data_IF_178501966817
#
_entry.id   IF_178501966817
#
_cell.length_a   1.000
_cell.length_b   1.000
_cell.length_c   1.000
_cell.angle_alpha   90.00
_cell.angle_beta   90.00
_cell.angle_gamma   90.00
#
_symmetry.space_group_name_H-M   'P 1'
#
loop_
_entity.id
_entity.type
_entity.pdbx_description
1 polymer ?
#
# COMPACT_ATOMS: atom_id res chain seq x y z
N UNK A 1 -22.52 0.26 8.97
CA UNK A 1 -23.83 1.64 8.90
C UNK A 1 -23.28 1.67 7.57
N UNK A 2 -25.09 1.62 6.88
CA UNK A 2 -25.40 1.59 5.49
C UNK A 2 -25.29 3.15 4.69
N UNK A 3 -24.92 4.34 5.87
CA UNK A 3 -24.75 5.76 5.47
C UNK A 3 -23.06 5.51 5.49
N UNK A 4 -22.72 5.37 5.78
CA UNK A 4 -21.51 5.08 6.14
C UNK A 4 -20.38 6.12 7.53
N UNK A 5 -21.23 6.46 8.19
CA UNK A 5 -21.42 7.30 9.42
C UNK A 5 -20.74 6.10 10.72
N UNK A 6 -19.42 6.49 11.32
CA UNK A 6 -19.19 6.44 12.91
C UNK A 6 -19.33 7.47 13.60
N UNK A 7 -20.26 7.01 14.49
CA UNK A 7 -20.75 7.79 15.81
C UNK A 7 -19.57 7.03 16.70
N UNK A 8 -19.18 7.93 17.91
CA UNK A 8 -18.57 7.58 18.75
C UNK A 8 -19.56 8.64 20.32
N UNK A 9 -19.49 7.61 21.37
CA UNK A 9 -19.98 8.29 22.45
C UNK A 9 -19.20 7.21 23.97
N UNK A 10 -19.13 8.89 24.89
CA UNK A 10 -19.04 8.02 25.87
C UNK A 10 -19.86 7.77 26.81
N UNK A 11 -19.74 6.52 27.30
CA UNK A 11 -20.73 5.61 28.40
C UNK A 11 -20.28 6.32 29.74
N UNK A 12 -21.23 7.21 30.49
CA UNK A 12 -21.57 7.36 31.75
C UNK A 12 -23.00 6.64 32.19
N UNK A 13 -22.75 6.46 34.21
CA UNK A 13 -23.75 6.66 34.50
C UNK A 13 -25.24 7.06 34.34
N UNK A 14 -25.11 7.73 34.11
CA UNK A 14 -26.28 9.45 33.03
C UNK A 14 -26.95 8.67 31.94
N UNK A 15 -25.80 8.04 31.39
CA UNK A 15 -26.37 7.93 29.83
C UNK A 15 -24.97 7.92 28.49
N UNK A 16 -25.29 8.13 27.71
CA UNK A 16 -24.78 8.00 26.17
C UNK A 16 -24.26 9.48 26.46
N UNK A 17 -22.93 9.93 26.16
CA UNK A 17 -22.81 11.67 26.15
C UNK A 17 -22.17 11.73 24.58
N UNK A 18 -22.68 12.22 23.47
CA UNK A 18 -21.86 12.32 22.27
C UNK A 18 -20.76 12.66 22.21
N UNK A 19 -19.71 12.13 21.67
CA UNK A 19 -18.13 13.04 20.92
C UNK A 19 -18.59 13.56 19.98
N UNK A 20 -18.80 12.53 18.86
CA UNK A 20 -18.78 13.23 17.54
C UNK A 20 -18.96 11.78 16.45
N UNK A 21 -19.06 12.48 15.47
CA UNK A 21 -18.84 11.08 14.30
C UNK A 21 -17.75 11.50 13.23
N UNK A 22 -17.88 10.68 12.45
CA UNK A 22 -16.77 10.68 11.04
C UNK A 22 -17.60 10.06 10.14
N UNK A 23 -17.64 10.46 8.70
CA UNK A 23 -17.97 10.19 7.86
C UNK A 23 -16.82 9.45 6.84
N UNK A 24 -16.87 7.97 6.60
CA UNK A 24 -16.13 6.96 6.09
C UNK A 24 -16.84 7.17 4.15
N UNK A 25 -18.06 7.60 3.82
CA UNK A 25 -18.24 7.49 2.41
C UNK A 25 -18.42 6.64 2.14
N UNK A 26 -18.81 5.49 2.14
CA UNK A 26 -19.18 3.76 1.91
C UNK A 26 -19.56 3.11 3.05
N UNK A 27 -20.24 1.83 2.84
CA UNK A 27 -20.71 0.93 3.74
C UNK A 27 -19.54 0.19 4.48
N UNK A 28 -19.94 0.50 6.03
CA UNK A 28 -18.78 -0.26 6.99
C UNK A 28 -19.72 -1.23 7.28
N UNK A 29 -18.52 -2.54 6.86
CA UNK A 29 -19.13 -4.23 7.23
C UNK A 29 -18.62 -4.60 8.34
N UNK A 30 -17.32 -4.15 9.34
CA UNK A 30 -17.01 -4.28 10.17
C UNK A 30 -16.27 -3.66 11.04
N UNK A 31 -16.30 -3.10 12.42
CA UNK A 31 -15.33 -2.23 13.28
C UNK A 31 -14.94 -3.16 14.43
N UNK A 32 -13.52 -2.97 14.91
CA UNK A 32 -12.73 -2.77 16.46
C UNK A 32 -12.38 -2.76 16.95
N UNK A 33 -12.43 -1.83 18.24
CA UNK A 33 -11.26 -1.62 19.18
C UNK A 33 -9.96 -2.36 19.32
N UNK A 34 -9.12 -1.57 19.37
CA UNK A 34 -7.69 -2.08 19.96
C UNK A 34 -7.91 -2.70 21.09
N UNK A 35 -7.33 -3.98 21.28
CA UNK A 35 -7.22 -4.17 23.08
C UNK A 35 -6.82 -3.37 24.24
N UNK A 36 -7.36 -3.72 25.49
CA UNK A 36 -7.69 -2.84 26.12
C UNK A 36 -5.69 -2.76 26.98
N UNK A 37 -5.08 -3.55 26.52
CA UNK A 37 -3.52 -3.68 27.16
C UNK A 37 -2.98 -3.01 26.25
N UNK A 38 -2.97 -1.99 25.05
CA UNK A 38 -2.64 -1.37 24.10
C UNK A 38 -2.43 0.30 25.10
N UNK A 39 -1.09 0.66 24.40
CA UNK A 39 -1.39 2.37 25.02
C UNK A 39 -2.13 3.07 23.81
N UNK A 40 -2.31 2.63 22.95
CA UNK A 40 -2.95 3.67 21.96
C UNK A 40 -4.65 3.10 21.83
N UNK A 41 -5.21 3.72 22.25
CA UNK A 41 -6.97 3.31 21.83
C UNK A 41 -6.75 3.64 20.24
N UNK A 42 -7.09 3.11 19.82
CA UNK A 42 -7.31 3.23 17.89
C UNK A 42 -8.66 2.14 17.91
N UNK A 43 -9.68 2.74 16.28
CA UNK A 43 -10.90 1.47 15.78
C UNK A 43 -10.01 1.64 14.92
N UNK A 44 -10.25 0.53 14.30
CA UNK A 44 -10.60 -0.20 13.15
C UNK A 44 -11.45 -0.39 12.45
N UNK A 45 -12.16 0.05 11.44
CA UNK A 45 -13.37 0.14 10.29
C UNK A 45 -13.03 -0.02 8.91
N UNK A 46 -13.81 -1.35 8.65
CA UNK A 46 -13.60 -2.06 7.45
C UNK A 46 -14.68 -1.68 6.34
N UNK A 47 -14.46 -1.53 5.25
CA UNK A 47 -15.44 -0.95 3.97
C UNK A 47 -15.63 -2.29 3.09
N UNK A 48 -17.27 -2.24 2.78
CA UNK A 48 -17.57 -2.81 1.57
C UNK A 48 -16.26 -2.86 0.22
N UNK A 49 -15.71 -1.85 0.11
CA UNK A 49 -14.88 -1.29 -0.72
C UNK A 49 -13.59 -1.89 -0.22
N UNK A 50 -12.79 -2.61 0.42
CA UNK A 50 -11.77 -3.15 0.58
C UNK A 50 -10.65 -2.51 1.18
N UNK A 51 -11.16 -1.05 1.62
CA UNK A 51 -10.08 -0.02 2.31
C UNK A 51 -10.40 -0.35 3.73
N UNK A 52 -9.40 -0.38 4.72
CA UNK A 52 -9.78 -0.21 6.42
C UNK A 52 -9.39 1.56 6.58
N UNK A 53 -9.63 2.46 7.59
CA UNK A 53 -9.89 3.46 8.33
C UNK A 53 -9.31 2.92 9.50
N UNK A 54 -7.97 3.37 10.22
CA UNK A 54 -8.32 3.53 11.33
C UNK A 54 -7.92 4.50 12.11
N UNK A 55 -9.09 4.88 13.07
CA UNK A 55 -9.08 6.12 13.42
C UNK A 55 -8.50 6.48 14.78
N UNK A 56 -8.18 7.27 14.98
CA UNK A 56 -7.28 7.39 16.58
C UNK A 56 -8.31 7.29 18.12
N UNK A 57 -7.90 6.96 19.21
CA UNK A 57 -9.69 6.78 19.96
C UNK A 57 -9.89 8.34 20.47
N UNK A 58 -10.52 9.08 20.35
CA UNK A 58 -11.05 10.23 20.59
C UNK A 58 -10.81 10.97 22.45
N UNK A 59 -10.37 10.03 23.02
CA UNK A 59 -9.84 10.28 24.39
C UNK A 59 -8.82 10.90 24.50
N UNK A 60 -9.08 12.23 25.19
CA UNK A 60 -8.09 13.28 25.40
C UNK A 60 -7.95 14.65 24.35
N UNK A 61 -9.15 14.65 23.71
CA UNK A 61 -9.24 15.50 22.56
C UNK A 61 -10.59 16.02 22.98
N UNK A 62 -10.36 17.74 22.98
CA UNK A 62 -11.45 18.77 23.09
C UNK A 62 -11.89 18.93 21.63
N UNK A 63 -12.92 18.48 21.37
CA UNK A 63 -13.61 18.83 19.95
C UNK A 63 -13.99 20.17 20.18
N UNK A 64 -14.15 20.88 19.04
CA UNK A 64 -15.23 21.93 18.65
C UNK A 64 -16.70 21.36 17.90
N UNK A 65 -17.32 21.52 19.15
CA UNK A 65 -18.68 20.50 18.98
C UNK A 65 -19.71 21.72 18.83
N UNK A 66 -19.91 23.32 18.83
CA UNK A 66 -20.44 23.95 18.62
C UNK A 66 -21.29 24.41 17.62
N UNK A 67 -21.29 23.75 16.02
CA UNK A 67 -22.04 24.01 14.91
C UNK A 67 -22.46 22.72 14.47
N UNK A 68 -21.26 21.62 14.64
CA UNK A 68 -21.95 19.94 14.02
C UNK A 68 -20.83 19.07 15.12
N UNK A 69 -21.62 18.22 15.09
CA UNK A 69 -20.63 16.25 15.58
C UNK A 69 -19.97 15.86 14.90
N UNK A 70 -19.66 16.95 13.23
CA UNK A 70 -18.62 16.45 12.61
C UNK A 70 -17.04 16.18 13.09
N UNK A 71 -16.05 15.53 13.52
CA UNK A 71 -14.96 15.55 13.99
C UNK A 71 -13.91 15.23 12.95
N UNK A 72 -14.08 14.71 11.56
CA UNK A 72 -12.95 13.92 11.06
C UNK A 72 -11.92 14.68 10.69
N UNK A 73 -11.62 16.40 10.94
CA UNK A 73 -10.69 17.06 10.69
C UNK A 73 -10.13 17.03 11.34
N UNK A 74 -10.66 17.03 13.03
CA UNK A 74 -9.62 16.55 14.34
C UNK A 74 -9.05 15.23 14.92
N UNK A 75 -9.77 13.50 14.04
CA UNK A 75 -9.56 12.99 14.25
C UNK A 75 -8.40 12.14 13.75
N UNK A 76 -6.74 11.99 14.35
CA UNK A 76 -5.99 11.15 12.86
C UNK A 76 -6.70 9.79 12.51
N UNK A 77 -5.97 9.84 11.08
CA UNK A 77 -6.94 9.03 10.49
C UNK A 77 -5.66 8.11 9.36
N UNK A 78 -5.63 6.60 9.59
CA UNK A 78 -4.89 5.61 8.41
C UNK A 78 -5.70 5.20 7.91
N UNK A 79 -4.97 5.23 6.52
CA UNK A 79 -5.91 4.57 5.39
C UNK A 79 -5.01 3.53 5.13
N UNK A 80 -5.38 1.99 4.45
CA UNK A 80 -4.78 0.84 4.27
C UNK A 80 -6.06 0.79 3.30
N UNK A 81 -5.19 0.20 1.72
CA UNK A 81 -5.89 -0.38 1.39
C UNK A 81 -5.04 -1.55 0.28
N UNK A 82 -5.84 -2.63 -0.08
CA UNK A 82 -5.67 -3.64 -0.43
C UNK A 82 -4.41 -3.50 -2.17
N UNK A 83 -3.71 -3.78 -2.33
CA UNK A 83 -2.49 -4.14 -3.48
C UNK A 83 -3.04 -5.39 -3.92
N UNK A 84 -2.55 -5.54 -5.09
CA UNK A 84 -2.61 -7.32 -5.66
C UNK A 84 -1.32 -7.70 -5.53
N UNK A 85 -1.03 -8.86 -4.49
CA UNK A 85 0.05 -9.68 -4.97
C UNK A 85 0.47 -9.97 -6.30
N UNK A 86 -0.68 -10.51 -6.68
CA UNK A 86 -0.15 -11.05 -8.04
C UNK A 86 0.53 -10.25 -9.31
N UNK A 87 -0.04 -8.79 -8.49
CA UNK A 87 1.01 -7.62 -9.74
C UNK A 87 2.08 -8.07 -9.74
N UNK A 88 2.46 -7.22 -8.00
CA UNK A 88 3.85 -7.42 -7.53
C UNK A 88 5.06 -8.89 -8.29
N UNK A 89 4.01 -9.75 -8.02
CA UNK A 89 5.02 -11.09 -8.59
C UNK A 89 5.37 -11.04 -10.15
N UNK A 90 4.10 -10.35 -10.95
CA UNK A 90 4.10 -10.81 -11.93
C UNK A 90 5.40 -9.60 -12.53
N UNK A 91 5.76 -8.50 -11.82
CA UNK A 91 6.26 -7.12 -12.61
C UNK A 91 8.24 -7.79 -11.78
N UNK A 92 8.14 -8.78 -10.77
CA UNK A 92 9.37 -9.07 -10.30
C UNK A 92 9.85 -10.31 -11.36
N UNK A 93 8.51 -11.24 -11.44
CA UNK A 93 9.20 -12.08 -12.61
C UNK A 93 9.68 -11.34 -14.29
N UNK A 94 8.89 -10.60 -14.23
CA UNK A 94 9.17 -9.65 -15.65
C UNK A 94 10.80 -9.13 -15.54
N UNK A 95 11.17 -8.15 -14.30
CA UNK A 95 12.05 -7.39 -14.02
C UNK A 95 13.38 -9.09 -13.89
N UNK A 96 13.13 -9.84 -13.30
CA UNK A 96 14.16 -11.43 -13.52
C UNK A 96 14.53 -11.66 -14.92
N UNK A 97 13.44 -11.52 -15.95
CA UNK A 97 13.36 -11.86 -17.00
C UNK A 97 14.43 -11.31 -17.95
N UNK A 98 13.96 -9.46 -17.73
CA UNK A 98 14.72 -8.58 -18.63
C UNK A 98 15.94 -8.86 -18.10
N UNK A 99 16.41 -8.74 -16.83
CA UNK A 99 18.01 -9.05 -16.43
C UNK A 99 18.95 -9.99 -16.92
N UNK A 100 18.06 -11.69 -16.47
CA UNK A 100 18.70 -12.63 -17.45
C UNK A 100 18.62 -12.55 -19.19
N UNK A 101 17.82 -11.69 -19.96
CA UNK A 101 17.79 -11.11 -21.22
C UNK A 101 18.69 -10.20 -21.34
N UNK A 102 19.29 -9.55 -20.42
CA UNK A 102 20.61 -8.32 -20.55
C UNK A 102 21.87 -8.73 -20.01
N UNK A 103 21.93 -10.00 -19.58
CA UNK A 103 23.42 -10.62 -18.92
C UNK A 103 23.35 -11.45 -19.94
N UNK A 104 22.45 -12.46 -21.12
CA UNK A 104 22.58 -13.06 -22.13
C UNK A 104 23.32 -11.96 -22.98
N UNK A 105 22.65 -11.02 -23.51
CA UNK A 105 23.30 -9.98 -24.43
C UNK A 105 24.71 -9.94 -24.04
N UNK A 106 24.96 -9.11 -23.02
CA UNK A 106 26.02 -8.88 -22.26
C UNK A 106 27.50 -10.25 -22.45
N UNK A 107 26.64 -10.99 -22.25
CA UNK A 107 27.43 -12.41 -22.73
C UNK A 107 27.42 -12.35 -24.01
N UNK A 108 27.22 -12.35 -24.85
CA UNK A 108 27.16 -13.04 -26.10
C UNK A 108 28.15 -11.91 -27.09
N UNK A 109 28.04 -10.20 -26.48
CA UNK A 109 28.89 -9.43 -27.07
C UNK A 109 29.76 -9.48 -26.58
N UNK A 110 30.11 -9.74 -25.37
CA UNK A 110 31.70 -9.89 -24.83
C UNK A 110 31.82 -11.05 -25.47
N UNK A 111 31.51 -12.16 -26.00
CA UNK A 111 32.11 -13.36 -27.00
C UNK A 111 32.36 -12.90 -27.94
N UNK A 112 31.31 -12.42 -28.58
CA UNK A 112 31.56 -12.12 -29.91
C UNK A 112 32.84 -10.93 -30.09
N UNK A 113 32.83 -10.05 -29.02
CA UNK A 113 34.25 -9.00 -29.02
C UNK A 113 35.25 -9.73 -28.64
N UNK A 114 35.29 -11.29 -28.15
CA UNK A 114 36.92 -12.07 -28.01
C UNK A 114 36.61 -12.70 -29.31
N UNK A 115 35.82 -13.42 -30.04
CA UNK A 115 35.62 -14.01 -31.12
C UNK A 115 36.46 -12.97 -31.95
N UNK A 116 35.53 -11.64 -32.18
CA UNK A 116 36.42 -10.47 -33.39
C UNK A 116 37.33 -10.15 -32.62
N UNK A 117 38.35 -10.03 -31.68
CA UNK A 117 39.62 -9.62 -30.68
C UNK A 117 40.25 -10.65 -31.08
N UNK A 118 40.00 -11.97 -31.26
CA UNK A 118 40.90 -13.17 -32.18
C UNK A 118 41.28 -13.42 -33.30
N UNK A 119 39.86 -12.50 -33.98
CA UNK A 119 40.37 -12.58 -35.64
C UNK A 119 41.12 -11.25 -35.97
N UNK A 120 40.85 -10.34 -34.68
CA UNK A 120 41.44 -9.15 -35.69
C UNK A 120 42.96 -8.71 -35.35
N UNK A 121 43.48 -10.08 -34.30
CA UNK A 121 44.82 -10.89 -34.16
C UNK A 121 45.42 -11.40 -35.41
N UNK A 122 44.44 -11.83 -36.52
CA UNK A 122 45.04 -12.06 -37.66
C UNK A 122 44.81 -10.81 -38.70
N UNK A 123 44.01 -10.34 -38.31
CA UNK A 123 44.12 -8.82 -39.37
C UNK A 123 44.26 -7.40 -38.72
N UNK A 124 45.57 -7.15 -38.55
CA UNK A 124 45.99 -5.75 -38.11
C UNK A 124 44.89 -4.77 -38.59
N UNK A 125 44.76 -3.60 -37.92
CA UNK A 125 44.52 -1.97 -38.08
C UNK A 125 42.80 -1.78 -37.29
N UNK A 126 42.83 -0.45 -36.89
CA UNK A 126 41.66 0.12 -36.55
C UNK A 126 40.93 -0.18 -35.31
N UNK A 127 40.36 0.93 -34.13
CA UNK A 127 40.13 1.02 -33.14
C UNK A 127 39.07 2.37 -33.61
N UNK A 128 38.19 2.54 -32.73
CA UNK A 128 37.14 1.90 -32.27
C UNK A 128 35.67 2.74 -32.05
N UNK A 129 34.63 1.83 -31.80
CA UNK A 129 33.16 2.37 -31.97
C UNK A 129 32.58 2.62 -30.70
N UNK A 130 32.66 3.36 -29.61
CA UNK A 130 31.83 4.01 -28.26
C UNK A 130 30.48 3.98 -29.05
N UNK A 131 29.47 2.99 -28.76
CA UNK A 131 28.14 3.66 -29.02
C UNK A 131 27.61 2.52 -28.45
N UNK A 132 27.50 2.22 -26.73
CA UNK A 132 26.08 1.40 -26.39
C UNK A 132 25.87 1.39 -25.22
N UNK A 133 26.13 2.46 -24.70
CA UNK A 133 26.09 3.01 -22.89
C UNK A 133 24.81 3.68 -22.78
N UNK A 134 23.84 4.37 -23.75
CA UNK A 134 22.64 5.02 -23.79
C UNK A 134 21.41 3.53 -23.88
N UNK A 135 21.16 2.77 -23.24
CA UNK A 135 19.89 2.13 -22.96
C UNK A 135 19.65 2.66 -21.49
N UNK A 136 18.89 4.17 -21.21
CA UNK A 136 17.89 5.05 -20.62
C UNK A 136 17.92 3.93 -19.36
N UNK A 137 18.44 4.29 -18.24
CA UNK A 137 17.29 4.07 -17.21
C UNK A 137 16.24 4.35 -17.60
N UNK A 138 15.01 3.95 -17.91
CA UNK A 138 13.32 3.47 -17.69
C UNK A 138 13.44 3.38 -16.06
N UNK A 139 13.00 4.58 -15.36
CA UNK A 139 12.73 4.51 -13.81
C UNK A 139 11.90 3.57 -14.07
N UNK A 140 11.36 2.37 -14.06
CA UNK A 140 10.04 1.37 -13.87
C UNK A 140 9.02 1.97 -13.27
N UNK A 141 8.06 2.72 -14.20
CA UNK A 141 7.14 3.30 -13.35
C UNK A 141 5.78 2.29 -12.66
N UNK A 142 6.25 1.54 -12.36
CA UNK A 142 5.22 0.23 -12.13
C UNK A 142 4.51 0.39 -10.74
N UNK A 143 3.17 0.24 -11.22
CA UNK A 143 2.22 0.55 -10.15
C UNK A 143 1.39 -0.60 -10.22
N UNK A 144 1.13 -1.03 -8.89
CA UNK A 144 0.66 -1.87 -8.18
C UNK A 144 -0.80 -2.06 -8.60
N UNK A 145 -1.46 -3.19 -9.49
CA UNK A 145 -2.47 -3.29 -9.86
C UNK A 145 -3.72 -3.60 -8.62
N UNK A 146 -4.58 -2.21 -8.51
CA UNK A 146 -5.69 -2.03 -7.22
C UNK A 146 -6.97 -2.74 -8.75
N UNK A 147 -7.52 -3.68 -7.70
CA UNK A 147 -8.70 -3.89 -8.86
C UNK A 147 -9.84 -3.12 -8.71
N UNK A 148 -10.46 -2.30 -9.94
CA UNK A 148 -11.61 -1.32 -9.98
C UNK A 148 -12.83 -1.52 -8.56
N UNK A 149 -12.63 -3.63 -8.78
CA UNK A 149 -13.69 -3.70 -7.79
C UNK A 149 -13.43 -4.41 -6.36
N UNK A 150 -12.66 -3.77 -5.44
CA UNK A 150 -11.90 -4.52 -4.55
C UNK A 150 -12.85 -5.27 -3.38
N UNK A 151 -12.58 -6.71 -3.12
CA UNK A 151 -12.87 -7.57 -1.99
C UNK A 151 -13.37 -7.23 -0.96
N UNK A 152 -14.66 -7.06 -0.61
CA UNK A 152 -15.26 -6.40 0.79
C UNK A 152 -14.77 -7.05 2.01
N UNK A 153 -13.96 -6.28 2.99
CA UNK A 153 -13.32 -6.52 4.03
C UNK A 153 -14.44 -6.84 4.54
N UNK A 154 -14.39 -8.63 5.07
CA UNK A 154 -15.25 -9.38 5.95
C UNK A 154 -14.67 -9.06 7.91
N UNK A 155 -13.64 -9.09 7.71
CA UNK A 155 -12.82 -8.81 9.32
C UNK A 155 -11.47 -8.52 9.62
N UNK A 156 -11.74 -8.26 10.59
CA UNK A 156 -10.10 -7.58 11.21
C UNK A 156 -10.16 -8.22 12.29
N UNK A 157 -8.70 -8.30 13.15
CA UNK A 157 -8.32 -8.34 14.24
C UNK A 157 -7.17 -8.05 14.71
N UNK A 158 -7.04 -7.33 15.81
CA UNK A 158 -5.41 -6.54 15.97
C UNK A 158 -4.62 -7.85 16.86
N UNK A 159 -3.36 -8.60 15.86
CA UNK A 159 -2.38 -9.53 16.89
C UNK A 159 -1.42 -8.80 17.44
N UNK A 160 -1.33 -7.56 17.42
CA UNK A 160 0.17 -6.35 17.93
C UNK A 160 -0.46 -4.94 17.52
N UNK A 161 0.07 -4.21 18.48
CA UNK A 161 -0.05 -3.07 18.41
C UNK A 161 -0.23 -1.97 17.28
N UNK A 162 0.52 -2.54 16.31
CA UNK A 162 0.55 -1.76 14.86
C UNK A 162 0.25 -3.31 14.02
N UNK A 163 -0.14 -4.29 14.33
CA UNK A 163 -0.64 -5.52 13.13
C UNK A 163 -1.54 -5.57 13.20
N UNK A 164 -2.38 -6.43 12.07
CA UNK A 164 -3.58 -7.22 12.22
C UNK A 164 -4.09 -8.20 11.25
N UNK A 165 -4.46 -8.79 11.63
CA UNK A 165 -5.62 -10.26 10.58
C UNK A 165 -6.76 -9.38 9.87
N UNK A 166 -6.80 -9.81 8.03
CA UNK A 166 -7.79 -8.89 7.46
C UNK A 166 -8.42 -10.21 6.92
N UNK A 167 -9.42 -10.49 7.02
CA UNK A 167 -10.31 -11.11 5.93
C UNK A 167 -10.59 -10.77 5.23
N UNK A 168 -10.59 -10.84 3.59
CA UNK A 168 -11.90 -10.15 2.62
C UNK A 168 -12.43 -11.02 1.76
#
# INVERSE_FOLDING_TARGET
SADGTVFFFNYTPKGLIPIGFVNVKEEITFMTWTPAQYDKTRLLVCLKNGILYEYEGPKGITFDISTSYLIETQLPVRIFRFRSIKSRLRHEEELEQKRKEEEERQRKLEEERRLRGIEKKEKEGEKPAEQEEEEEKKEDDWKPYIPEKPSAALFAVYTSPDTFWLSM
#
